data_IF_877654025012
#
_entry.id   IF_877654025012
#
_cell.length_a   1.000
_cell.length_b   1.000
_cell.length_c   1.000
_cell.angle_alpha   90.00
_cell.angle_beta   90.00
_cell.angle_gamma   90.00
#
_symmetry.space_group_name_H-M   'P 1'
#
loop_
_entity.id
_entity.type
_entity.pdbx_description
1 polymer ?
#
# COMPACT_ATOMS: atom_id res chain seq x y z
N UNK A 1 -34.54 -38.30 -15.48
CA UNK A 1 -33.98 -37.04 -15.32
C UNK A 1 -34.49 -36.15 -14.24
N UNK A 2 -35.50 -36.10 -13.77
CA UNK A 2 -35.62 -35.13 -12.55
C UNK A 2 -35.49 -35.34 -11.13
N UNK A 3 -34.72 -36.69 -10.74
CA UNK A 3 -34.04 -36.97 -10.17
C UNK A 3 -32.50 -36.32 -9.35
N UNK A 4 -31.69 -36.35 -11.11
CA UNK A 4 -30.74 -35.96 -11.07
C UNK A 4 -30.16 -34.38 -10.80
N UNK A 5 -31.57 -33.50 -11.81
CA UNK A 5 -32.21 -32.52 -11.43
C UNK A 5 -31.95 -32.02 -9.85
N UNK A 6 -32.72 -32.50 -9.16
CA UNK A 6 -32.62 -32.09 -7.77
C UNK A 6 -31.06 -32.47 -6.84
N UNK A 7 -30.25 -33.57 -7.30
CA UNK A 7 -29.00 -33.78 -6.74
C UNK A 7 -27.93 -32.31 -6.86
N UNK A 8 -28.18 -32.41 -8.39
CA UNK A 8 -27.27 -30.83 -8.88
C UNK A 8 -28.09 -29.41 -8.08
N UNK A 9 -29.36 -29.24 -7.87
CA UNK A 9 -29.53 -27.91 -6.96
C UNK A 9 -28.98 -28.16 -5.95
N UNK A 10 -29.10 -29.18 -5.20
CA UNK A 10 -29.04 -29.61 -3.63
C UNK A 10 -26.96 -29.04 -3.52
N UNK A 11 -26.70 -29.52 -4.56
CA UNK A 11 -25.08 -29.18 -4.41
C UNK A 11 -24.40 -28.24 -4.59
N UNK A 12 -24.73 -27.18 -5.59
CA UNK A 12 -24.85 -25.48 -6.21
C UNK A 12 -25.48 -24.92 -4.52
N UNK A 13 -26.90 -25.41 -3.57
CA UNK A 13 -26.68 -24.68 -3.29
C UNK A 13 -25.85 -24.46 -2.12
N UNK A 14 -25.45 -26.23 -1.05
CA UNK A 14 -24.74 -26.06 -0.27
C UNK A 14 -23.06 -25.51 -0.76
N UNK A 15 -22.70 -25.32 -1.95
CA UNK A 15 -21.78 -24.51 -2.58
C UNK A 15 -21.56 -23.02 -2.53
N UNK A 16 -22.70 -22.92 -2.73
CA UNK A 16 -22.82 -21.09 -2.88
C UNK A 16 -22.85 -20.64 -1.47
N UNK A 17 -23.39 -21.20 -0.18
CA UNK A 17 -23.43 -21.34 1.19
C UNK A 17 -21.90 -21.64 1.81
N UNK A 18 -21.36 -22.21 1.05
CA UNK A 18 -19.88 -22.71 1.65
C UNK A 18 -18.88 -21.24 0.84
N UNK A 19 -19.04 -20.69 -0.16
CA UNK A 19 -18.22 -20.08 -1.12
C UNK A 19 -18.77 -18.59 0.10
N UNK A 20 -20.09 -18.58 0.62
CA UNK A 20 -20.25 -17.31 1.10
C UNK A 20 -19.99 -16.73 2.65
N UNK A 21 -19.82 -17.71 3.29
CA UNK A 21 -18.98 -18.34 4.52
C UNK A 21 -18.02 -18.07 4.52
N UNK A 22 -16.78 -18.77 3.79
CA UNK A 22 -15.16 -18.50 3.09
C UNK A 22 -14.89 -16.94 3.08
N UNK A 23 -15.96 -16.29 2.03
CA UNK A 23 -15.53 -15.18 1.41
C UNK A 23 -15.85 -13.94 2.75
N UNK A 24 -17.06 -14.44 3.42
CA UNK A 24 -17.17 -13.58 4.47
C UNK A 24 -16.73 -13.29 5.86
N UNK A 25 -15.60 -14.41 6.05
CA UNK A 25 -15.09 -14.38 7.21
C UNK A 25 -13.21 -13.98 6.71
N UNK A 26 -13.25 -14.47 5.38
CA UNK A 26 -11.56 -13.70 5.13
C UNK A 26 -11.48 -12.35 4.65
N UNK A 27 -12.54 -11.93 3.99
CA UNK A 27 -11.96 -10.40 3.20
C UNK A 27 -13.23 -9.62 3.36
N UNK A 28 -12.39 -8.17 2.85
CA UNK A 28 -13.71 -6.91 3.60
C UNK A 28 -14.71 -6.67 2.12
N UNK A 29 -16.17 -6.61 2.81
CA UNK A 29 -16.46 -6.33 1.11
C UNK A 29 -16.71 -5.44 0.50
N UNK A 30 -16.82 -5.34 -0.61
CA UNK A 30 -16.58 -3.64 -1.60
C UNK A 30 -18.06 -3.14 -1.68
N UNK A 31 -19.27 -4.09 -1.91
CA UNK A 31 -20.83 -4.10 -1.86
C UNK A 31 -21.71 -4.06 -0.66
N UNK A 32 -23.06 -3.68 -0.81
CA UNK A 32 -24.00 -3.98 -0.33
C UNK A 32 -24.05 -5.46 0.04
N UNK A 33 -25.06 -6.21 1.32
CA UNK A 33 -25.29 -7.23 1.51
C UNK A 33 -26.33 -7.70 0.55
N UNK A 34 -27.32 -7.09 -0.24
CA UNK A 34 -28.11 -7.53 -1.52
C UNK A 34 -27.51 -7.55 -2.48
N UNK A 35 -26.85 -6.73 -3.02
CA UNK A 35 -25.91 -6.62 -4.34
C UNK A 35 -24.90 -8.27 -4.47
N UNK A 36 -24.30 -8.33 -2.96
CA UNK A 36 -23.26 -9.81 -2.76
C UNK A 36 -24.40 -10.68 -3.36
N UNK A 37 -25.57 -10.86 -2.50
CA UNK A 37 -26.57 -11.84 -2.90
C UNK A 37 -27.44 -12.29 -3.68
N UNK A 38 -27.27 -10.87 -4.29
CA UNK A 38 -28.34 -11.15 -6.13
C UNK A 38 -26.80 -11.70 -6.99
N UNK A 39 -26.10 -11.45 -6.96
CA UNK A 39 -25.09 -11.71 -7.48
C UNK A 39 -24.58 -13.08 -7.51
N UNK A 40 -24.33 -13.56 -6.23
CA UNK A 40 -24.45 -15.20 -5.73
C UNK A 40 -25.13 -15.91 -6.77
N UNK A 41 -26.42 -15.92 -6.40
CA UNK A 41 -27.33 -16.33 -6.69
C UNK A 41 -27.85 -16.53 -8.34
N UNK A 42 -27.40 -15.36 -8.88
CA UNK A 42 -27.69 -15.09 -10.26
C UNK A 42 -26.39 -16.11 -10.81
N UNK A 43 -25.01 -16.16 -10.54
CA UNK A 43 -23.90 -16.83 -10.49
C UNK A 43 -24.20 -18.48 -10.63
N UNK A 44 -24.46 -18.50 -9.11
CA UNK A 44 -25.12 -20.48 -9.40
C UNK A 44 -25.95 -20.68 -9.95
N UNK A 45 -27.20 -19.75 -10.49
CA UNK A 45 -28.34 -20.48 -11.26
C UNK A 45 -27.86 -20.83 -12.45
N UNK A 46 -26.78 -19.72 -13.27
CA UNK A 46 -26.14 -19.89 -14.41
C UNK A 46 -25.32 -21.43 -14.45
N UNK A 47 -24.58 -21.58 -13.59
CA UNK A 47 -23.61 -23.01 -12.90
C UNK A 47 -24.88 -24.22 -13.16
N UNK A 48 -25.99 -23.68 -12.48
CA UNK A 48 -26.95 -25.09 -12.13
C UNK A 48 -27.43 -25.31 -14.14
N UNK A 49 -27.59 -24.20 -14.59
CA UNK A 49 -28.41 -24.70 -16.09
C UNK A 49 -26.88 -25.12 -16.46
N UNK A 50 -25.87 -25.09 -16.59
CA UNK A 50 -24.65 -25.51 -17.57
C UNK A 50 -24.71 -26.89 -17.40
N UNK A 51 -24.78 -27.25 -15.70
CA UNK A 51 -24.25 -28.41 -15.07
C UNK A 51 -25.47 -29.68 -15.96
N UNK A 52 -26.41 -28.79 -16.23
CA UNK A 52 -27.61 -29.89 -16.72
C UNK A 52 -26.78 -30.97 -18.49
N UNK A 53 -25.71 -30.14 -18.64
CA UNK A 53 -25.26 -31.23 -20.18
C UNK A 53 -23.88 -32.05 -19.41
N UNK A 54 -24.20 -32.18 -18.54
CA UNK A 54 -23.24 -33.13 -17.47
C UNK A 54 -21.50 -33.66 -18.28
N UNK A 55 -20.55 -32.16 -18.72
CA UNK A 55 -19.56 -32.08 -19.37
C UNK A 55 -18.94 -31.63 -17.81
N UNK A 56 -18.21 -32.57 -17.72
CA UNK A 56 -17.47 -32.43 -16.57
C UNK A 56 -16.33 -31.14 -15.98
N UNK A 57 -15.23 -31.19 -17.25
CA UNK A 57 -14.36 -29.91 -17.56
C UNK A 57 -14.83 -28.72 -18.03
N UNK A 58 -16.11 -28.67 -18.45
CA UNK A 58 -16.97 -27.31 -18.62
C UNK A 58 -17.75 -26.66 -17.10
N UNK A 59 -18.18 -27.74 -16.21
CA UNK A 59 -18.71 -27.42 -14.75
C UNK A 59 -17.45 -27.13 -14.29
N UNK A 60 -16.26 -27.79 -14.26
CA UNK A 60 -15.19 -27.42 -13.24
C UNK A 60 -14.55 -25.96 -13.58
N UNK A 61 -14.46 -25.60 -14.86
CA UNK A 61 -13.79 -24.12 -15.52
C UNK A 61 -15.13 -23.06 -15.09
N UNK A 62 -15.95 -23.46 -15.37
CA UNK A 62 -16.99 -22.06 -15.21
C UNK A 62 -17.06 -22.38 -13.57
N UNK A 63 -17.32 -23.15 -12.52
CA UNK A 63 -17.16 -23.31 -11.25
C UNK A 63 -15.74 -22.26 -10.75
N UNK A 64 -14.60 -22.82 -11.27
CA UNK A 64 -14.14 -21.40 -11.27
C UNK A 64 -13.95 -20.31 -11.20
N UNK A 65 -14.42 -19.96 -12.59
CA UNK A 65 -14.81 -18.69 -13.26
C UNK A 65 -15.80 -17.22 -12.73
N UNK A 66 -16.94 -18.02 -12.14
CA UNK A 66 -18.04 -18.08 -11.08
C UNK A 66 -17.34 -17.34 -9.92
N UNK A 67 -16.47 -18.48 -9.43
CA UNK A 67 -15.89 -18.19 -7.79
C UNK A 67 -14.96 -16.36 -8.20
N UNK A 68 -14.27 -17.23 -8.77
CA UNK A 68 -13.33 -15.85 -9.16
C UNK A 68 -14.18 -14.49 -9.55
N UNK A 69 -15.17 -14.37 -10.42
CA UNK A 69 -15.79 -13.31 -10.79
C UNK A 69 -17.01 -12.87 -9.30
N UNK A 70 -16.89 -13.60 -8.77
CA UNK A 70 -18.06 -13.23 -7.35
C UNK A 70 -17.00 -12.28 -6.35
N UNK A 71 -15.94 -13.24 -6.09
CA UNK A 71 -14.69 -12.69 -5.60
C UNK A 71 -14.11 -11.32 -5.60
N UNK A 72 -13.60 -11.41 -6.97
CA UNK A 72 -13.10 -9.87 -7.40
C UNK A 72 -13.64 -9.06 -7.40
N UNK A 73 -15.38 -8.99 -7.81
CA UNK A 73 -16.47 -8.14 -7.57
C UNK A 73 -16.54 -7.46 -6.46
N UNK A 74 -17.08 -8.38 -5.61
CA UNK A 74 -17.72 -8.20 -4.30
C UNK A 74 -17.00 -8.36 -3.44
N UNK A 75 -15.71 -8.04 -3.55
CA UNK A 75 -14.73 -8.09 -2.31
C UNK A 75 -13.20 -7.00 -3.06
N UNK A 76 -13.11 -6.56 -1.73
CA UNK A 76 -11.60 -5.68 -1.72
C UNK A 76 -10.31 -6.51 -2.39
N UNK A 77 -10.67 -7.87 -3.40
CA UNK A 77 -9.37 -8.16 -3.93
C UNK A 77 -8.72 -7.72 -5.13
N UNK A 78 -7.44 -8.15 -5.10
CA UNK A 78 -6.60 -7.81 -6.35
C UNK A 78 -6.74 -9.34 -7.35
N UNK A 79 -6.96 -8.88 -8.51
CA UNK A 79 -7.23 -10.06 -9.56
C UNK A 79 -6.53 -11.67 -9.07
N UNK A 80 -4.61 -11.33 -9.10
CA UNK A 80 -4.31 -12.40 -8.87
C UNK A 80 -4.80 -13.50 -7.36
N UNK A 81 -5.31 -12.49 -6.76
CA UNK A 81 -5.55 -13.46 -5.00
C UNK A 81 -6.71 -13.69 -5.32
N UNK A 82 -7.96 -13.09 -6.49
CA UNK A 82 -9.12 -14.01 -6.79
C UNK A 82 -9.01 -14.83 -7.37
N UNK A 83 -7.99 -14.97 -8.15
CA UNK A 83 -7.45 -16.29 -9.21
C UNK A 83 -7.02 -17.24 -7.72
N UNK A 84 -6.22 -17.02 -6.58
CA UNK A 84 -5.73 -18.12 -6.14
C UNK A 84 -6.78 -18.47 -5.28
N UNK A 85 -7.50 -17.82 -5.08
CA UNK A 85 -8.60 -18.29 -3.70
C UNK A 85 -9.68 -19.08 -4.82
N UNK A 86 -10.16 -18.45 -5.96
CA UNK A 86 -11.09 -19.69 -6.72
C UNK A 86 -10.77 -21.01 -7.06
N UNK A 87 -9.73 -21.37 -7.32
CA UNK A 87 -8.62 -22.09 -7.87
C UNK A 87 -8.10 -23.60 -6.31
N UNK A 88 -8.05 -22.44 -5.41
CA UNK A 88 -8.20 -23.45 -4.16
C UNK A 88 -8.99 -23.94 -3.84
N UNK A 89 -10.57 -23.12 -3.82
CA UNK A 89 -11.64 -23.80 -3.46
C UNK A 89 -12.24 -24.50 -4.51
N UNK A 90 -12.22 -25.22 -5.75
CA UNK A 90 -12.39 -25.68 -6.60
C UNK A 90 -11.21 -26.91 -6.84
N UNK A 91 -9.70 -26.54 -6.41
CA UNK A 91 -9.59 -27.62 -5.92
C UNK A 91 -9.49 -28.83 -4.81
N UNK A 92 -9.34 -28.06 -3.13
CA UNK A 92 -9.82 -28.59 -2.40
C UNK A 92 -11.83 -29.34 -2.13
N UNK A 93 -12.67 -28.66 -3.60
CA UNK A 93 -13.85 -29.21 -3.50
C UNK A 93 -13.85 -30.43 -4.28
N UNK A 94 -13.27 -30.72 -5.33
CA UNK A 94 -12.64 -31.86 -6.25
C UNK A 94 -12.05 -32.53 -5.30
N UNK A 95 -11.11 -32.24 -4.63
CA UNK A 95 -10.64 -33.41 -3.92
C UNK A 95 -11.08 -34.03 -2.71
N UNK A 96 -12.24 -33.36 -2.08
CA UNK A 96 -12.98 -33.72 -0.50
C UNK A 96 -13.85 -35.17 -1.87
N UNK A 97 -14.67 -34.44 -3.03
CA UNK A 97 -15.64 -35.07 -3.81
C UNK A 97 -14.64 -36.82 -4.15
N UNK A 98 -13.14 -36.88 -4.88
CA UNK A 98 -12.59 -37.61 -4.85
C UNK A 98 -12.38 -38.51 -3.80
N UNK A 99 -11.90 -38.01 -2.12
CA UNK A 99 -11.97 -39.15 -1.33
C UNK A 99 -13.16 -39.72 -1.04
N UNK A 100 -14.33 -39.03 -0.92
CA UNK A 100 -15.50 -39.91 -0.72
C UNK A 100 -16.37 -40.70 -1.64
N UNK A 101 -15.32 -40.34 -2.84
CA UNK A 101 -16.10 -41.12 -3.97
C UNK A 101 -15.16 -42.86 -3.84
N UNK A 102 -13.63 -42.65 -3.66
CA UNK A 102 -12.74 -43.83 -3.60
C UNK A 102 -13.50 -44.66 -2.30
N UNK A 103 -13.27 -43.83 -1.06
CA UNK A 103 -13.74 -43.98 0.28
C UNK A 103 -15.26 -45.07 0.38
N UNK A 104 -16.12 -44.78 -0.72
CA UNK A 104 -17.55 -45.07 -0.69
C UNK A 104 -17.40 -46.65 -1.62
N UNK A 105 -16.73 -45.99 -2.69
CA UNK A 105 -16.41 -47.74 -4.06
C UNK A 105 -15.80 -48.17 -3.18
N UNK A 106 -14.67 -48.53 -1.91
CA UNK A 106 -14.25 -49.41 -1.65
C UNK A 106 -15.19 -50.00 -0.77
N UNK A 107 -15.64 -49.44 0.17
CA UNK A 107 -16.35 -50.55 1.22
C UNK A 107 -17.67 -51.13 0.45
N UNK A 108 -18.31 -50.10 -0.53
CA UNK A 108 -19.68 -50.73 -0.67
C UNK A 108 -19.79 -50.66 -2.29
N UNK A 109 -18.83 -51.66 -3.33
CA UNK A 109 -18.60 -51.88 -3.97
C UNK A 109 -20.00 -51.88 -5.14
N UNK A 110 -21.21 -51.56 -5.42
CA UNK A 110 -22.03 -51.74 -5.62
C UNK A 110 -22.79 -50.50 -5.25
N UNK A 111 -22.75 -49.72 -4.49
CA UNK A 111 -22.58 -48.10 -4.36
C UNK A 111 -23.44 -47.16 -5.63
N UNK A 112 -22.84 -47.45 -6.20
CA UNK A 112 -23.24 -46.69 -7.91
C UNK A 112 -23.89 -47.42 -8.72
N UNK A 113 -24.28 -48.57 -8.53
CA UNK A 113 -25.06 -49.43 -9.54
C UNK A 113 -26.89 -48.97 -9.48
N UNK A 114 -27.42 -49.71 -10.00
CA UNK A 114 -28.44 -48.98 -10.96
C UNK A 114 -29.75 -48.98 -10.01
N UNK A 115 -29.56 -50.21 -9.38
CA UNK A 115 -30.49 -50.36 -7.81
C UNK A 115 -30.39 -49.23 -7.06
N UNK A 116 -31.12 -47.96 -6.39
CA UNK A 116 -30.98 -46.86 -5.45
C UNK A 116 -30.15 -45.79 -6.01
N UNK A 117 -29.58 -46.03 -7.04
CA UNK A 117 -28.55 -45.00 -7.46
C UNK A 117 -29.12 -43.53 -7.11
N UNK A 118 -30.25 -43.05 -7.26
CA UNK A 118 -30.97 -41.84 -6.70
C UNK A 118 -29.95 -41.33 -5.30
N UNK A 119 -30.56 -42.15 -4.31
CA UNK A 119 -30.55 -42.22 -2.81
C UNK A 119 -28.92 -42.22 -2.48
N UNK A 120 -28.16 -43.29 -3.33
CA UNK A 120 -26.48 -43.65 -3.26
C UNK A 120 -26.10 -42.12 -3.79
N UNK A 121 -26.26 -41.77 -4.97
CA UNK A 121 -25.46 -40.13 -5.52
C UNK A 121 -26.41 -39.28 -4.26
N UNK A 122 -27.39 -38.95 -3.99
CA UNK A 122 -27.56 -37.66 -2.74
C UNK A 122 -26.37 -38.12 -1.46
N UNK A 123 -26.17 -39.57 -1.10
CA UNK A 123 -25.77 -39.46 0.22
C UNK A 123 -24.06 -39.11 -0.38
N UNK A 124 -23.80 -39.53 -1.60
CA UNK A 124 -22.18 -39.22 -1.60
C UNK A 124 -22.17 -37.45 -1.79
N UNK A 125 -23.16 -36.53 -2.48
CA UNK A 125 -23.01 -35.33 -2.36
C UNK A 125 -23.30 -34.62 -0.90
N UNK A 126 -24.02 -35.54 0.00
CA UNK A 126 -24.07 -34.84 1.37
C UNK A 126 -22.82 -35.11 2.26
N UNK A 127 -22.36 -36.40 1.76
CA UNK A 127 -20.86 -36.86 2.52
C UNK A 127 -19.65 -35.66 2.18
N UNK A 128 -19.84 -36.06 0.54
CA UNK A 128 -18.62 -34.87 0.19
C UNK A 128 -18.77 -33.26 0.74
N UNK A 129 -20.31 -32.95 0.47
CA UNK A 129 -20.29 -31.26 0.95
C UNK A 129 -20.26 -31.41 2.52
N UNK A 130 -20.15 -32.01 3.11
CA UNK A 130 -19.76 -32.04 4.89
C UNK A 130 -18.39 -31.71 4.87
N UNK A 131 -17.82 -33.11 4.23
CA UNK A 131 -16.12 -33.10 4.46
C UNK A 131 -15.60 -31.67 3.64
N UNK A 132 -16.15 -31.16 2.81
CA UNK A 132 -16.02 -29.69 1.94
C UNK A 132 -15.97 -29.07 3.13
N UNK A 133 -17.08 -28.26 3.71
CA UNK A 133 -17.12 -27.71 4.64
C UNK A 133 -16.73 -27.91 5.94
N UNK A 134 -16.72 -28.54 6.33
CA UNK A 134 -15.45 -28.79 7.48
C UNK A 134 -13.72 -28.54 7.09
N UNK A 135 -13.50 -29.11 6.16
CA UNK A 135 -12.14 -28.13 5.43
C UNK A 135 -11.89 -26.63 5.37
N UNK A 136 -13.14 -26.12 5.06
CA UNK A 136 -12.86 -24.61 4.86
C UNK A 136 -13.95 -24.08 6.24
N UNK A 137 -14.30 -24.47 7.13
CA UNK A 137 -14.38 -24.11 8.29
C UNK A 137 -13.43 -24.31 9.34
N UNK A 138 -12.76 -25.06 9.46
CA UNK A 138 -11.27 -25.55 9.73
C UNK A 138 -10.17 -24.58 9.31
N UNK A 139 -10.39 -24.17 8.28
CA UNK A 139 -9.15 -23.25 7.70
C UNK A 139 -9.76 -22.16 7.67
N UNK A 140 -11.13 -21.63 8.13
CA UNK A 140 -11.42 -20.08 8.27
C UNK A 140 -11.26 -19.61 9.45
N UNK A 141 -11.19 -21.19 10.37
CA UNK A 141 -11.14 -20.28 11.93
C UNK A 141 -9.72 -20.25 12.43
N UNK A 142 -9.03 -21.35 12.19
CA UNK A 142 -7.28 -20.94 11.71
C UNK A 142 -6.67 -19.52 11.87
N UNK A 143 -7.86 -18.97 10.79
CA UNK A 143 -7.44 -17.49 10.02
C UNK A 143 -8.05 -16.31 11.02
N UNK A 144 -8.92 -16.80 11.58
CA UNK A 144 -9.98 -15.80 12.40
C UNK A 144 -8.90 -14.51 12.97
N UNK A 145 -9.22 -13.60 12.84
CA UNK A 145 -8.69 -12.04 12.92
C UNK A 145 -7.89 -11.45 11.87
N UNK A 146 -7.89 -11.91 11.05
CA UNK A 146 -7.15 -11.62 9.84
C UNK A 146 -8.11 -10.87 8.87
N UNK A 147 -8.59 -10.49 8.63
CA UNK A 147 -9.28 -9.12 7.77
C UNK A 147 -8.16 -8.28 6.97
N UNK A 148 -7.50 -8.58 5.76
CA UNK A 148 -6.49 -8.42 5.39
C UNK A 148 -7.11 -7.80 3.94
N UNK A 149 -7.45 -6.40 3.80
CA UNK A 149 -7.41 -5.84 2.74
C UNK A 149 -5.61 -6.21 1.74
N UNK A 150 -6.12 -7.10 0.96
CA UNK A 150 -4.87 -7.64 0.53
C UNK A 150 -4.57 -6.72 -0.92
N UNK A 151 -3.76 -5.34 -0.23
CA UNK A 151 -3.01 -4.04 -0.73
C UNK A 151 -1.25 -4.29 -0.91
N UNK A 152 -0.57 -5.57 -1.09
CA UNK A 152 0.38 -5.82 -1.62
C UNK A 152 0.70 -6.51 -2.70
N UNK A 153 1.86 -5.91 -3.16
CA UNK A 153 2.28 -6.02 -4.16
C UNK A 153 3.24 -7.44 -4.38
N UNK A 154 3.31 -8.59 -4.22
CA UNK A 154 4.35 -9.80 -4.60
C UNK A 154 4.11 -10.63 -6.13
N UNK A 155 4.55 -10.75 -7.03
CA UNK A 155 4.91 -11.47 -8.48
C UNK A 155 5.21 -13.09 -7.89
N UNK A 156 5.45 -13.07 -6.43
CA UNK A 156 5.82 -14.63 -6.12
C UNK A 156 4.33 -15.14 -5.75
N UNK A 157 3.40 -14.30 -5.50
CA UNK A 157 2.18 -14.90 -5.86
C UNK A 157 1.10 -15.74 -6.85
N UNK A 158 1.82 -15.49 -8.00
CA UNK A 158 1.55 -16.28 -9.30
C UNK A 158 2.21 -17.34 -9.77
N UNK A 159 3.41 -17.64 -8.56
CA UNK A 159 4.16 -18.95 -8.97
C UNK A 159 3.08 -19.83 -7.88
N UNK A 160 2.49 -19.45 -7.11
CA UNK A 160 1.18 -20.10 -5.95
C UNK A 160 0.31 -20.59 -6.34
N UNK A 161 -0.54 -19.82 -7.55
CA UNK A 161 -1.87 -20.52 -8.35
C UNK A 161 -1.32 -21.71 -9.47
N UNK A 162 0.01 -21.84 -9.80
CA UNK A 162 0.16 -23.03 -10.31
C UNK A 162 -0.27 -24.30 -9.51
N UNK A 163 -0.39 -23.93 -8.41
CA UNK A 163 -0.02 -25.69 -7.39
C UNK A 163 -1.93 -25.91 -7.31
N UNK A 164 -2.75 -24.92 -6.69
CA UNK A 164 -3.94 -25.65 -7.40
C UNK A 164 -4.51 -25.60 -8.72
N UNK A 165 -4.35 -25.46 -9.61
CA UNK A 165 -4.49 -25.68 -10.96
C UNK A 165 -3.86 -27.05 -11.39
N UNK A 166 -1.99 -27.17 -11.15
CA UNK A 166 -1.78 -28.73 -11.43
C UNK A 166 -3.19 -30.07 -10.41
N UNK A 167 -3.18 -29.34 -9.44
CA UNK A 167 -4.15 -30.49 -8.32
C UNK A 167 -5.24 -30.31 -9.06
N UNK A 168 -6.24 -29.37 -9.55
CA UNK A 168 -7.43 -29.75 -10.59
C UNK A 168 -6.75 -30.64 -11.85
N UNK A 169 -6.00 -30.05 -12.26
CA UNK A 169 -5.51 -31.18 -13.61
C UNK A 169 -5.50 -32.24 -13.30
N UNK A 170 -4.49 -32.90 -12.63
CA UNK A 170 -4.47 -34.42 -11.47
C UNK A 170 -5.56 -34.67 -11.40
N UNK A 171 -6.74 -33.92 -10.50
CA UNK A 171 -8.24 -35.03 -10.05
C UNK A 171 -8.27 -34.63 -11.59
N UNK A 172 -8.80 -34.31 -12.33
CA UNK A 172 -10.11 -34.43 -13.72
C UNK A 172 -8.96 -35.69 -14.56
N UNK A 173 -7.86 -35.70 -14.42
CA UNK A 173 -7.64 -37.13 -15.21
C UNK A 173 -7.68 -38.04 -14.06
N UNK A 174 -7.57 -38.34 -12.83
CA UNK A 174 -8.11 -39.57 -12.45
C UNK A 174 -9.24 -39.79 -12.25
N UNK A 175 -10.21 -38.69 -12.65
CA UNK A 175 -11.85 -39.34 -12.55
C UNK A 175 -11.77 -39.72 -14.50
N UNK A 176 -11.31 -39.05 -15.21
CA UNK A 176 -11.01 -39.68 -16.63
C UNK A 176 -10.87 -40.95 -16.68
N UNK A 177 -9.73 -41.07 -15.78
CA UNK A 177 -9.33 -42.78 -15.81
C UNK A 177 -10.10 -43.72 -15.06
N UNK A 178 -10.96 -43.57 -14.36
CA UNK A 178 -11.96 -44.42 -13.37
C UNK A 178 -13.29 -44.17 -14.25
N UNK A 179 -13.33 -43.21 -15.12
CA UNK A 179 -14.53 -43.73 -16.01
C UNK A 179 -14.63 -43.98 -17.38
N UNK A 180 -12.91 -44.62 -17.14
CA UNK A 180 -12.83 -44.84 -18.75
C UNK A 180 -12.06 -47.31 -18.55
N UNK A 181 -11.82 -46.83 -17.17
CA UNK A 181 -11.16 -47.77 -17.14
C UNK A 181 -11.26 -48.90 -15.77
N UNK A 182 -11.97 -50.14 -15.39
CA UNK A 182 -12.16 -50.65 -14.30
C UNK A 182 -10.92 -50.86 -13.44
N UNK A 183 -10.83 -50.07 -12.30
CA UNK A 183 -9.78 -50.62 -11.45
C UNK A 183 -9.78 -51.07 -10.87
N UNK A 184 -8.69 -51.72 -10.25
CA UNK A 184 -8.47 -52.79 -9.04
C UNK A 184 -8.48 -52.07 -7.91
N UNK A 185 -8.71 -52.77 -6.58
CA UNK A 185 -9.01 -52.06 -5.04
C UNK A 185 -7.44 -51.75 -5.03
N UNK A 186 -6.14 -52.38 -5.23
CA UNK A 186 -4.91 -51.35 -5.07
C UNK A 186 -4.93 -50.05 -5.56
N UNK A 187 -5.75 -49.91 -7.19
CA UNK A 187 -5.15 -48.96 -7.33
C UNK A 187 -6.50 -47.45 -6.96
N UNK A 188 -7.52 -48.12 -6.21
CA UNK A 188 -8.27 -47.32 -6.10
C UNK A 188 -8.01 -46.64 -4.66
N UNK A 189 -7.30 -47.14 -3.47
CA UNK A 189 -6.39 -46.73 -2.38
C UNK A 189 -5.21 -45.71 -2.71
N UNK A 190 -4.58 -46.02 -4.09
CA UNK A 190 -2.99 -44.90 -4.19
C UNK A 190 -4.19 -43.68 -4.83
N UNK A 191 -5.41 -43.81 -5.72
CA UNK A 191 -5.75 -42.27 -5.69
C UNK A 191 -6.84 -41.88 -4.60
N UNK A 192 -7.00 -42.59 -3.91
CA UNK A 192 -7.42 -42.19 -2.63
C UNK A 192 -6.45 -41.55 -2.05
N UNK A 193 -5.57 -42.03 -1.90
CA UNK A 193 -4.00 -41.50 -0.89
C UNK A 193 -3.46 -40.64 -1.49
N UNK A 194 -3.35 -40.13 -3.08
CA UNK A 194 -3.16 -39.39 -3.74
C UNK A 194 -4.23 -37.88 -3.36
N UNK A 195 -5.40 -37.99 -3.65
CA UNK A 195 -5.94 -37.08 -3.24
C UNK A 195 -6.15 -36.53 -2.02
N UNK A 196 -6.03 -37.23 -1.46
CA UNK A 196 -5.49 -36.67 0.69
C UNK A 196 -3.92 -36.65 0.59
N UNK A 197 -3.06 -36.62 0.01
CA UNK A 197 -1.78 -36.20 -0.57
C UNK A 197 -1.92 -34.58 -1.28
N UNK A 198 -2.73 -34.41 -2.59
CA UNK A 198 -3.12 -33.35 -2.79
C UNK A 198 -4.09 -32.22 -1.56
N UNK A 199 -4.90 -32.88 -1.62
CA UNK A 199 -5.41 -31.57 -0.24
C UNK A 199 -4.35 -31.47 0.19
N UNK A 200 -3.75 -32.11 1.19
CA UNK A 200 -2.82 -31.57 1.87
C UNK A 200 -1.58 -30.71 1.84
N UNK A 201 -1.22 -30.70 0.39
CA UNK A 201 -0.10 -29.82 -0.37
C UNK A 201 -1.12 -28.64 -0.60
N UNK A 202 -2.10 -28.61 -1.19
CA UNK A 202 -2.88 -27.34 -1.23
C UNK A 202 -3.24 -26.71 -0.29
N UNK A 203 -3.72 -27.52 1.25
CA UNK A 203 -3.57 -26.90 2.35
C UNK A 203 -2.66 -25.77 3.04
N UNK A 204 -1.33 -26.35 2.67
CA UNK A 204 -0.47 -26.14 2.93
C UNK A 204 0.45 -24.76 2.50
N UNK A 205 -0.35 -24.65 0.90
CA UNK A 205 0.11 -23.92 0.50
C UNK A 205 -0.22 -22.72 0.59
N UNK A 206 -1.95 -23.27 1.13
CA UNK A 206 -2.91 -21.67 1.68
C UNK A 206 -2.40 -21.40 2.78
N UNK A 207 -2.32 -21.96 3.85
CA UNK A 207 -1.18 -21.55 4.66
C UNK A 207 0.28 -20.74 4.83
N UNK A 208 1.02 -21.25 3.95
CA UNK A 208 2.09 -20.56 3.35
C UNK A 208 2.29 -19.45 3.02
N UNK A 209 1.06 -19.12 2.74
CA UNK A 209 0.45 -18.18 1.64
C UNK A 209 -0.25 -16.91 2.85
N UNK A 210 -0.77 -17.42 3.28
CA UNK A 210 -1.56 -16.69 4.42
C UNK A 210 0.02 -15.91 5.64
N UNK A 211 0.73 -16.93 6.25
CA UNK A 211 1.70 -16.68 6.87
C UNK A 211 2.55 -15.41 6.23
N UNK A 212 2.78 -16.01 5.12
CA UNK A 212 3.43 -14.46 4.59
C UNK A 212 3.24 -13.33 4.03
N UNK A 213 1.51 -13.40 3.62
CA UNK A 213 0.78 -12.26 3.64
C UNK A 213 0.91 -11.79 5.49
N UNK A 214 0.91 -12.56 6.28
CA UNK A 214 1.12 -11.73 7.55
C UNK A 214 2.26 -11.35 7.55
N UNK A 215 2.91 -11.89 7.73
CA UNK A 215 4.63 -11.38 8.13
C UNK A 215 4.91 -10.29 7.08
N UNK A 216 4.75 -10.38 5.98
CA UNK A 216 4.87 -9.03 5.17
C UNK A 216 3.70 -7.61 5.76
N UNK A 217 2.81 -7.58 6.22
CA UNK A 217 2.29 -6.74 6.57
C UNK A 217 2.92 -6.25 7.93
N UNK A 218 3.38 -7.09 8.58
CA UNK A 218 3.95 -6.70 10.09
C UNK A 218 5.30 -6.26 9.73
N UNK A 219 6.07 -6.70 9.28
CA UNK A 219 7.43 -5.94 8.48
C UNK A 219 7.09 -4.17 7.89
N UNK A 220 5.96 -4.29 7.03
CA UNK A 220 5.67 -3.16 6.51
C UNK A 220 4.95 -2.03 7.61
N UNK A 221 4.51 -2.49 8.43
CA UNK A 221 4.31 -1.61 9.66
C UNK A 221 5.52 -1.42 10.58
N UNK A 222 6.44 -2.02 10.78
CA UNK A 222 7.40 -2.40 11.35
C UNK A 222 8.20 -1.24 10.69
N UNK A 223 8.34 -1.02 9.69
CA UNK A 223 8.89 -0.07 8.57
C UNK A 223 8.21 1.41 8.86
N UNK A 224 7.09 1.41 8.92
CA UNK A 224 6.35 2.79 9.42
C UNK A 224 6.71 3.65 10.49
N UNK A 225 6.74 2.77 11.57
CA UNK A 225 7.41 2.87 13.00
C UNK A 225 9.03 3.11 12.72
N UNK A 226 9.86 2.61 12.10
CA UNK A 226 11.37 3.34 12.36
C UNK A 226 11.06 4.40 11.29
N UNK A 227 10.42 4.78 10.24
CA UNK A 227 10.51 6.13 9.36
C UNK A 227 9.99 7.05 10.50
N UNK A 228 8.49 6.99 11.52
CA UNK A 228 8.50 7.78 12.26
C UNK A 228 9.40 8.36 13.26
N UNK A 229 9.95 7.19 13.81
CA UNK A 229 10.68 6.94 14.73
C UNK A 229 12.36 8.11 14.18
N UNK A 230 12.93 8.14 12.93
CA UNK A 230 13.28 8.52 12.33
C UNK A 230 13.23 10.26 12.24
N UNK A 231 11.85 10.53 12.00
CA UNK A 231 11.63 11.83 11.40
C UNK A 231 11.83 12.92 12.73
N UNK A 232 10.76 12.13 13.70
CA UNK A 232 10.93 12.49 15.22
C UNK A 232 11.96 13.25 15.97
N UNK A 233 13.06 11.97 15.36
CA UNK A 233 14.51 12.02 16.01
C UNK A 233 15.18 13.37 15.20
N UNK A 234 15.25 13.88 13.64
CA UNK A 234 15.55 14.88 13.21
C UNK A 234 14.80 16.07 13.50
N UNK A 235 13.64 16.24 13.64
CA UNK A 235 12.79 17.34 14.26
C UNK A 235 13.31 17.76 15.76
N UNK A 236 13.54 16.55 17.09
CA UNK A 236 13.98 17.44 18.03
C UNK A 236 15.53 17.66 17.98
N UNK A 237 16.34 16.89 17.39
CA UNK A 237 17.56 17.57 16.82
C UNK A 237 17.69 19.02 16.20
N UNK A 238 16.32 19.31 15.16
CA UNK A 238 16.39 20.42 15.03
C UNK A 238 16.29 21.83 16.21
N UNK A 239 15.34 21.21 16.59
CA UNK A 239 15.18 22.20 18.31
C UNK A 239 15.92 22.02 19.00
N UNK A 240 16.88 21.42 19.32
CA UNK A 240 17.85 21.79 20.25
C UNK A 240 19.04 22.24 19.24
N UNK A 241 19.12 22.61 18.38
CA UNK A 241 20.08 23.35 17.99
C UNK A 241 19.49 24.92 17.61
N UNK A 242 18.24 25.02 17.68
CA UNK A 242 17.27 26.53 17.73
C UNK A 242 17.26 26.67 18.66
N UNK A 243 17.29 26.04 19.92
CA UNK A 243 17.54 26.46 21.32
C UNK A 243 18.77 27.14 21.57
N UNK A 244 19.99 25.96 21.54
CA UNK A 244 21.24 26.67 21.51
C UNK A 244 21.80 27.81 20.63
N UNK A 245 21.32 28.26 19.27
CA UNK A 245 21.40 29.89 19.04
C UNK A 245 20.35 30.44 19.99
N UNK A 246 19.33 30.49 20.00
CA UNK A 246 18.96 31.01 20.98
C UNK A 246 19.92 31.81 22.15
N UNK A 247 20.23 30.56 22.86
CA UNK A 247 20.84 30.85 24.09
C UNK A 247 22.18 31.26 23.43
N UNK A 248 22.78 31.41 22.42
CA UNK A 248 24.14 32.58 22.19
C UNK A 248 23.72 33.94 21.69
N UNK A 249 22.94 33.97 21.44
CA UNK A 249 22.02 35.27 20.77
C UNK A 249 21.77 36.10 22.08
N UNK A 250 20.89 35.02 23.30
CA UNK A 250 20.79 35.75 24.28
C UNK A 250 21.97 36.78 25.19
N UNK A 251 22.90 35.62 25.30
CA UNK A 251 24.41 35.82 25.81
C UNK A 251 25.28 37.00 25.01
N UNK A 252 24.67 37.12 24.07
CA UNK A 252 25.65 38.15 22.93
C UNK A 252 24.65 39.30 23.35
N UNK A 253 23.69 39.32 23.34
CA UNK A 253 22.63 40.69 23.57
C UNK A 253 22.96 40.99 25.05
N UNK A 254 23.14 40.37 25.75
CA UNK A 254 23.47 40.44 27.69
C UNK A 254 24.98 41.10 27.68
N UNK A 255 26.06 40.67 26.75
CA UNK A 255 27.12 41.67 26.52
C UNK A 255 27.20 43.18 26.07
N UNK A 256 26.34 42.58 24.54
CA UNK A 256 26.42 44.57 24.23
C UNK A 256 25.61 45.01 25.24
N UNK A 257 24.70 44.63 26.02
CA UNK A 257 23.76 45.94 26.78
C UNK A 257 24.75 45.68 28.28
N UNK A 258 25.18 45.42 28.28
CA UNK A 258 26.78 45.49 29.46
C UNK A 258 27.64 46.37 29.15
N UNK A 259 28.32 46.52 27.85
CA UNK A 259 29.06 47.22 26.99
C UNK A 259 28.67 48.79 26.76
N UNK A 260 27.45 48.86 26.96
CA UNK A 260 26.55 49.96 26.64
C UNK A 260 26.43 50.47 27.97
N UNK A 261 26.28 49.67 29.06
CA UNK A 261 26.00 50.05 30.58
C UNK A 261 27.18 50.55 31.03
N UNK A 262 28.23 49.68 30.62
CA UNK A 262 29.54 50.38 31.32
C UNK A 262 29.97 51.95 30.69
N UNK A 263 29.94 52.07 29.33
CA UNK A 263 29.88 53.35 28.90
C UNK A 263 28.97 54.42 29.33
N UNK A 264 27.77 54.21 30.03
CA UNK A 264 26.80 55.10 30.11
C UNK A 264 27.73 55.57 31.82
N UNK A 265 27.86 54.12 32.82
CA UNK A 265 28.46 54.71 33.92
C UNK A 265 29.88 55.84 33.71
N UNK A 266 30.04 55.73 32.53
CA UNK A 266 31.39 56.81 32.52
C UNK A 266 30.99 57.89 31.54
N UNK A 267 29.56 58.67 31.35
CA UNK A 267 28.90 59.42 30.77
C UNK A 267 29.14 59.54 29.31
N UNK A 268 29.87 58.70 28.46
CA UNK A 268 30.12 58.81 27.25
C UNK A 268 29.59 58.68 26.52
N UNK A 269 28.74 59.71 26.09
CA UNK A 269 27.09 59.81 25.08
C UNK A 269 27.34 59.62 23.64
N UNK A 270 28.73 59.91 23.36
CA UNK A 270 29.08 59.93 21.56
C UNK A 270 29.91 58.57 22.02
N UNK A 271 30.54 57.81 22.38
CA UNK A 271 30.82 56.10 22.04
C UNK A 271 29.51 55.31 22.52
N UNK A 272 28.87 55.70 23.24
CA UNK A 272 27.26 54.62 23.49
C UNK A 272 26.74 55.11 22.16
N UNK A 273 26.56 56.44 21.05
CA UNK A 273 25.80 56.49 20.04
C UNK A 273 26.78 55.40 18.43
N UNK A 274 28.25 55.72 18.82
CA UNK A 274 28.94 54.78 18.10
C UNK A 274 28.81 53.57 18.22
N UNK A 275 28.62 52.83 19.36
CA UNK A 275 28.74 51.49 19.42
C UNK A 275 27.10 50.81 19.10
N UNK A 276 26.34 51.69 19.79
CA UNK A 276 25.13 51.14 18.77
C UNK A 276 24.77 51.66 17.23
N UNK A 277 25.36 52.26 16.72
CA UNK A 277 25.28 52.28 15.22
C UNK A 277 26.37 51.02 15.00
N UNK A 278 27.33 50.67 15.32
CA UNK A 278 28.06 49.54 14.52
C UNK A 278 27.70 48.52 14.74
N UNK A 279 26.61 47.70 16.44
CA UNK A 279 25.80 47.14 16.37
C UNK A 279 24.63 47.12 15.41
N UNK A 280 24.02 47.93 15.01
CA UNK A 280 22.84 48.05 14.14
C UNK A 280 23.23 47.95 12.79
N UNK A 281 24.43 47.81 12.20
CA UNK A 281 25.47 47.62 11.22
C UNK A 281 26.19 46.30 11.04
N UNK A 282 25.99 45.33 11.82
CA UNK A 282 26.48 44.23 12.19
C UNK A 282 26.23 42.95 11.44
N UNK A 283 26.51 42.18 10.90
CA UNK A 283 25.80 41.21 10.16
C UNK A 283 24.91 40.15 10.97
N UNK A 284 24.94 39.85 12.12
CA UNK A 284 24.84 39.55 12.97
C UNK A 284 23.25 39.97 13.45
N UNK A 285 22.90 40.77 13.40
CA UNK A 285 21.58 41.62 13.57
C UNK A 285 20.77 41.38 12.32
N UNK A 286 21.14 41.70 10.78
CA UNK A 286 20.91 41.48 9.92
C UNK A 286 20.73 40.30 9.71
N UNK A 287 20.78 39.12 9.84
CA UNK A 287 20.83 37.71 9.72
C UNK A 287 19.32 37.84 10.15
N UNK A 288 19.01 38.35 11.27
CA UNK A 288 17.56 37.92 12.67
C UNK A 288 16.28 38.89 11.77
N UNK A 289 16.63 39.04 10.08
CA UNK A 289 15.60 39.57 9.59
C UNK A 289 14.28 38.74 9.51
N UNK A 290 13.61 38.36 9.84
CA UNK A 290 11.89 37.85 9.83
C UNK A 290 11.42 37.28 8.40
N UNK A 291 12.10 36.03 7.80
CA UNK A 291 11.36 35.88 6.66
C UNK A 291 10.06 35.82 6.45
N UNK A 292 9.34 35.04 7.42
CA UNK A 292 7.49 35.00 7.46
C UNK A 292 7.73 34.97 8.83
N UNK A 293 6.10 34.78 8.91
CA UNK A 293 5.77 34.63 10.14
C UNK A 293 5.38 33.62 11.05
N UNK A 294 5.38 32.66 10.34
CA UNK A 294 5.61 31.44 11.23
C UNK A 294 7.12 30.98 11.61
N UNK A 295 7.34 30.55 12.69
CA UNK A 295 8.08 30.41 13.22
C UNK A 295 8.64 29.01 12.99
N UNK A 296 8.58 28.28 12.77
CA UNK A 296 9.05 26.68 12.26
C UNK A 296 9.34 27.05 11.02
N UNK A 297 9.22 27.58 10.24
CA UNK A 297 9.18 27.77 8.72
C UNK A 297 10.07 28.94 8.93
N UNK A 298 10.41 29.86 9.49
CA UNK A 298 11.41 31.13 9.36
C UNK A 298 12.70 30.11 10.00
N UNK A 299 12.79 29.34 11.26
CA UNK A 299 13.83 28.57 11.45
C UNK A 299 14.10 27.62 10.22
N UNK A 300 13.49 26.64 9.13
CA UNK A 300 14.26 26.08 8.47
C UNK A 300 14.51 27.04 7.55
N UNK A 301 14.04 28.08 6.94
CA UNK A 301 14.15 29.03 5.69
C UNK A 301 15.75 29.40 5.98
N UNK A 302 16.11 30.18 7.44
CA UNK A 302 17.32 30.82 8.00
C UNK A 302 18.60 29.59 7.80
N UNK A 303 18.17 28.08 8.17
CA UNK A 303 19.16 27.20 8.31
C UNK A 303 19.61 26.98 6.63
N UNK A 304 18.57 26.79 5.56
CA UNK A 304 18.78 26.44 4.48
C UNK A 304 18.99 27.94 3.84
N UNK A 305 19.27 29.35 4.32
CA UNK A 305 19.77 30.34 4.04
C UNK A 305 21.50 30.52 4.20
N UNK A 306 21.56 29.85 5.37
CA UNK A 306 23.36 29.64 5.68
C UNK A 306 23.96 28.73 5.23
N UNK A 307 23.47 27.39 4.68
CA UNK A 307 24.17 26.51 3.90
C UNK A 307 24.27 26.82 2.24
N UNK A 308 23.28 27.67 1.66
CA UNK A 308 23.02 28.23 0.99
C UNK A 308 24.37 29.04 0.18
N UNK A 309 24.59 30.13 1.34
CA UNK A 309 25.51 31.14 1.45
C UNK A 309 27.21 30.12 1.46
N UNK A 310 27.11 29.35 2.50
CA UNK A 310 28.57 28.60 2.58
C UNK A 310 28.78 27.87 1.07
N UNK A 311 27.88 27.57 0.42
CA UNK A 311 27.65 27.03 -0.98
C UNK A 311 27.82 27.95 -2.10
N UNK A 312 27.81 29.07 -1.70
CA UNK A 312 27.77 30.41 -2.78
C UNK A 312 26.86 30.25 -3.94
N UNK A 313 25.21 29.77 -3.34
CA UNK A 313 24.11 29.74 -4.09
C UNK A 313 22.98 31.10 -3.80
N UNK A 314 22.74 32.11 -4.31
CA UNK A 314 22.14 32.76 -3.96
C UNK A 314 20.18 32.26 -3.34
N UNK A 315 20.10 32.47 -2.47
CA UNK A 315 18.45 32.22 -1.35
C UNK A 315 17.53 33.62 -1.49
N UNK A 316 16.83 33.31 -2.51
CA UNK A 316 15.44 34.51 -2.49
C UNK A 316 13.91 33.71 -1.90
N UNK A 317 13.37 34.60 -1.14
CA UNK A 317 12.13 34.12 -0.19
C UNK A 317 11.04 34.82 -0.65
N UNK A 318 9.97 34.87 -0.70
CA UNK A 318 8.80 35.71 -1.12
C UNK A 318 7.62 35.31 -0.32
N UNK A 319 7.54 35.38 0.21
CA UNK A 319 6.14 34.26 1.61
C UNK A 319 5.16 35.61 2.28
N UNK A 320 3.77 35.28 1.85
CA UNK A 320 2.97 35.61 2.53
C UNK A 320 2.82 35.54 4.06
N UNK A 321 2.01 36.35 4.45
CA UNK A 321 1.47 36.02 5.74
C UNK A 321 0.08 35.29 5.93
N UNK A 322 0.16 34.44 7.17
CA UNK A 322 -0.56 33.23 7.26
C UNK A 322 -0.97 32.41 6.11
N UNK A 323 -0.29 32.37 5.67
CA UNK A 323 -0.42 30.68 4.03
C UNK A 323 0.39 29.90 4.41
N UNK A 324 0.80 29.52 5.70
CA UNK A 324 1.41 28.03 6.25
C UNK A 324 0.40 27.78 7.24
N UNK A 325 0.03 28.59 8.79
CA UNK A 325 -0.53 27.98 9.61
C UNK A 325 -1.83 26.99 9.71
N UNK A 326 -2.32 26.77 8.37
CA UNK A 326 -2.69 25.23 8.31
C UNK A 326 -2.09 23.99 8.18
N UNK A 327 -0.75 24.43 7.93
CA UNK A 327 -0.30 22.94 7.89
C UNK A 327 0.62 22.61 9.35
N UNK A 328 0.26 21.13 9.57
CA UNK A 328 0.94 20.83 11.37
C UNK A 328 2.44 20.84 10.85
N UNK A 329 3.32 21.17 12.09
CA UNK A 329 4.52 21.52 12.32
C UNK A 329 5.58 20.38 11.57
N UNK A 330 4.66 19.12 11.49
CA UNK A 330 5.34 17.49 11.24
C UNK A 330 5.32 17.71 9.68
N UNK A 331 4.35 17.86 9.30
CA UNK A 331 4.21 17.86 7.66
C UNK A 331 4.98 19.17 6.94
N UNK A 332 4.68 20.56 7.46
CA UNK A 332 5.63 21.67 7.50
C UNK A 332 7.36 21.52 7.09
N UNK A 333 7.52 20.80 8.48
CA UNK A 333 9.17 20.42 8.10
C UNK A 333 9.66 19.13 6.92
N UNK A 334 8.90 18.11 6.92
CA UNK A 334 8.80 17.08 6.32
C UNK A 334 9.19 17.89 4.62
N UNK A 335 8.15 18.42 4.69
CA UNK A 335 7.55 19.27 2.92
C UNK A 335 8.82 20.13 2.62
N UNK A 336 9.07 21.36 3.40
CA UNK A 336 9.92 22.08 3.81
C UNK A 336 11.59 21.92 3.31
N UNK A 337 11.92 20.66 4.26
CA UNK A 337 12.83 20.15 4.20
C UNK A 337 13.48 19.40 3.05
N UNK A 338 12.26 18.52 2.23
CA UNK A 338 12.86 17.80 1.42
C UNK A 338 12.56 18.27 -0.33
N UNK A 339 12.20 19.75 -0.01
CA UNK A 339 12.15 20.85 -0.84
C UNK A 339 13.52 20.92 -1.12
N UNK A 340 13.40 21.84 0.14
CA UNK A 340 14.93 22.45 0.09
C UNK A 340 15.85 21.81 0.08
N UNK A 341 16.41 20.56 0.43
CA UNK A 341 17.36 19.42 0.05
C UNK A 341 17.53 19.29 -1.17
N UNK A 342 16.39 18.94 -2.31
CA UNK A 342 16.69 18.84 -3.39
C UNK A 342 16.91 20.12 -4.49
N UNK A 343 16.69 20.94 -4.34
CA UNK A 343 17.07 22.22 -4.44
C UNK A 343 18.49 22.71 -4.01
N UNK A 344 19.17 22.63 -3.06
CA UNK A 344 20.43 22.93 -2.53
C UNK A 344 21.20 22.33 -3.45
N UNK A 345 20.73 20.62 -3.62
CA UNK A 345 21.57 19.31 -4.08
C UNK A 345 21.95 20.19 -5.56
N UNK A 346 20.53 20.49 -6.22
CA UNK A 346 20.75 20.72 -7.81
C UNK A 346 21.48 22.31 -7.80
N UNK A 347 21.03 22.80 -7.44
CA UNK A 347 21.90 24.20 -7.41
C UNK A 347 23.31 24.53 -6.95
N UNK A 348 23.76 23.13 -6.02
CA UNK A 348 24.64 23.69 -5.54
C UNK A 348 26.11 22.96 -6.78
N UNK A 349 25.96 22.69 -7.42
CA UNK A 349 27.11 22.52 -8.56
C UNK A 349 26.59 23.16 -10.07
N UNK A 350 26.25 24.20 -9.80
CA UNK A 350 26.27 25.38 -10.82
C UNK A 350 26.36 26.69 -10.72
N UNK A 351 27.33 27.31 -11.24
CA UNK A 351 28.22 28.77 -10.91
C UNK A 351 27.02 29.41 -11.10
N UNK A 352 27.31 30.33 -10.07
CA UNK A 352 25.87 31.72 -9.96
C UNK A 352 24.51 30.98 -9.75
N UNK A 353 24.46 29.98 -9.23
CA UNK A 353 22.95 29.26 -8.80
C UNK A 353 21.86 29.75 -8.13
N UNK A 354 20.96 29.89 -8.10
CA UNK A 354 19.89 30.47 -6.66
C UNK A 354 18.59 29.59 -6.63
N UNK A 355 18.05 29.87 -5.60
CA UNK A 355 17.36 29.00 -5.13
C UNK A 355 16.10 29.91 -4.82
N UNK A 356 14.91 30.17 -5.15
CA UNK A 356 13.72 31.20 -4.88
C UNK A 356 12.44 30.10 -4.31
N UNK A 357 11.60 30.80 -3.05
CA UNK A 357 10.74 30.09 -2.72
C UNK A 357 9.65 31.49 -3.09
N UNK A 358 8.62 31.15 -3.31
CA UNK A 358 7.24 31.87 -3.63
C UNK A 358 6.04 31.17 -2.76
N UNK A 359 5.62 31.75 -1.58
CA UNK A 359 4.60 31.06 -0.91
C UNK A 359 3.24 32.54 -0.90
N UNK A 360 2.83 31.95 -1.54
CA UNK A 360 1.08 32.99 -1.96
C UNK A 360 -0.44 32.19 -1.65
N UNK A 361 -1.13 32.94 -0.87
CA UNK A 361 -2.68 32.60 -1.08
C UNK A 361 -3.00 33.29 -2.48
N UNK A 362 -4.04 32.38 -3.20
CA UNK A 362 -4.73 32.91 -4.52
C UNK A 362 -6.14 33.49 -3.60
N UNK A 363 -5.84 35.05 -4.37
CA UNK A 363 -7.30 36.18 -4.44
C UNK A 363 -8.93 35.08 -4.34
N UNK A 364 -9.81 34.92 -3.16
CA UNK A 364 -10.70 34.74 -3.57
C UNK A 364 -11.29 33.24 -3.43
N UNK A 365 -9.47 32.34 -3.40
CA UNK A 365 -9.36 30.82 -3.23
C UNK A 365 -9.01 30.47 -1.72
N UNK A 366 -9.64 29.42 -1.82
CA UNK A 366 -9.24 28.46 -0.26
C UNK A 366 -7.61 27.54 -0.70
N UNK A 367 -7.10 28.52 -1.58
CA UNK A 367 -5.76 27.90 -2.51
C UNK A 367 -4.53 28.06 -2.07
N UNK A 368 -3.49 27.83 -0.90
CA UNK A 368 -2.27 28.29 -1.20
C UNK A 368 -1.32 28.03 -2.43
N UNK A 369 -0.69 28.72 -3.11
CA UNK A 369 0.43 28.27 -3.74
C UNK A 369 1.79 28.33 -3.13
N UNK A 370 2.33 27.48 -3.42
CA UNK A 370 4.19 27.22 -3.15
C UNK A 370 4.87 26.68 -3.99
N UNK A 371 5.66 28.04 -4.34
CA UNK A 371 6.37 27.67 -5.60
C UNK A 371 8.03 27.56 -5.17
N UNK A 372 8.89 26.57 -6.03
CA UNK A 372 10.11 26.15 -5.56
C UNK A 372 10.76 26.20 -6.97
N UNK A 373 11.72 27.35 -7.05
CA UNK A 373 12.61 27.46 -8.00
C UNK A 373 14.05 27.43 -8.13
N UNK A 374 14.93 26.55 -8.64
CA UNK A 374 16.10 26.02 -8.30
C UNK A 374 17.30 26.46 -9.42
N UNK A 375 18.17 26.18 -9.95
CA UNK A 375 19.34 26.18 -11.17
C UNK A 375 19.44 24.60 -11.08
N UNK A 376 19.27 23.73 -12.09
CA UNK A 376 19.33 22.44 -12.16
C UNK A 376 20.25 22.27 -13.97
N UNK A 377 21.78 21.73 -13.57
CA UNK A 377 22.57 21.92 -15.35
C UNK A 377 21.74 20.98 -15.89
N UNK A 378 21.26 19.76 -15.62
CA UNK A 378 20.99 18.69 -15.92
C UNK A 378 19.36 18.02 -15.87
N UNK A 379 18.76 17.85 -17.02
CA UNK A 379 17.56 17.25 -16.56
C UNK A 379 17.48 16.29 -15.90
N UNK A 380 16.61 16.69 -14.72
CA UNK A 380 16.06 15.15 -14.00
C UNK A 380 15.28 13.99 -14.15
N UNK A 381 14.62 14.46 -15.38
CA UNK A 381 14.17 13.12 -16.24
C UNK A 381 14.40 12.32 -16.79
N UNK A 382 13.95 10.88 -17.12
CA UNK A 382 15.20 10.03 -17.62
C UNK A 382 14.10 10.38 -18.92
N UNK A 383 15.45 9.82 -20.53
CA UNK A 383 14.69 10.32 -22.16
C UNK A 383 13.43 9.28 -21.91
N UNK A 384 13.05 7.61 -21.17
CA UNK A 384 12.32 6.63 -21.91
C UNK A 384 10.97 6.76 -20.96
N UNK A 385 10.92 7.36 -19.92
CA UNK A 385 10.29 7.18 -18.65
C UNK A 385 9.16 8.12 -18.05
N UNK A 386 9.72 9.24 -18.72
CA UNK A 386 9.45 10.81 -17.64
C UNK A 386 9.64 10.63 -16.25
N UNK A 387 10.19 9.66 -15.61
CA UNK A 387 10.77 9.27 -14.01
C UNK A 387 11.47 10.15 -13.77
N UNK A 388 11.71 10.87 -12.10
CA UNK A 388 12.87 11.69 -11.69
C UNK A 388 14.20 10.57 -11.90
N UNK A 389 15.61 11.05 -12.27
CA UNK A 389 16.29 10.21 -11.88
C UNK A 389 16.78 10.96 -10.62
N UNK A 390 17.52 10.19 -9.79
CA UNK A 390 18.04 10.10 -8.49
C UNK A 390 19.64 9.50 -8.79
N UNK A 391 20.42 10.94 -8.62
CA UNK A 391 22.04 10.49 -8.84
C UNK A 391 22.88 10.14 -8.28
N UNK A 392 22.50 9.43 -6.92
CA UNK A 392 22.95 9.20 -5.79
C UNK A 392 23.14 7.52 -5.23
N UNK A 393 24.47 7.35 -5.45
CA UNK A 393 24.91 5.96 -5.18
C UNK A 393 24.23 5.13 -4.62
N UNK A 394 23.50 5.03 -3.99
CA UNK A 394 22.25 4.30 -2.88
C UNK A 394 21.16 4.08 -3.59
N UNK A 395 20.65 3.75 -4.62
CA UNK A 395 18.95 3.56 -5.38
C UNK A 395 18.26 3.25 -4.45
N UNK A 396 18.66 2.34 -3.21
CA UNK A 396 17.52 1.88 -2.34
C UNK A 396 17.07 2.84 -1.24
N UNK A 397 17.77 3.66 -1.21
CA UNK A 397 17.50 4.81 0.46
C UNK A 397 16.70 6.45 -0.54
N UNK A 398 16.53 6.07 -1.37
CA UNK A 398 16.49 7.72 -2.37
C UNK A 398 15.13 7.67 -3.56
N UNK A 399 14.15 8.43 -3.25
CA UNK A 399 13.19 8.37 -3.83
C UNK A 399 11.81 8.52 -2.96
N UNK A 400 12.26 8.45 -1.04
CA UNK A 400 11.60 8.82 -0.43
C UNK A 400 11.00 10.00 -0.08
N UNK A 401 11.63 11.23 -0.36
CA UNK A 401 11.42 12.63 -0.19
C UNK A 401 10.89 12.91 -1.12
N UNK A 402 10.39 12.54 -2.27
CA UNK A 402 9.06 12.67 -3.63
C UNK A 402 8.35 12.05 -3.19
N UNK A 403 8.08 10.92 -2.34
CA UNK A 403 6.79 10.30 -2.14
C UNK A 403 6.35 10.78 -0.75
N UNK A 404 6.76 11.49 -0.27
CA UNK A 404 6.77 12.05 1.32
C UNK A 404 6.49 13.32 0.76
N UNK A 405 6.91 14.32 0.26
CA UNK A 405 6.24 15.36 -0.79
C UNK A 405 4.51 15.15 -1.06
N UNK A 406 4.49 14.20 -2.15
CA UNK A 406 3.28 13.57 -2.97
C UNK A 406 2.42 13.28 -1.56
N UNK A 407 2.49 12.19 -0.61
CA UNK A 407 1.91 12.40 0.64
C UNK A 407 1.48 13.48 1.40
N UNK A 408 2.40 14.16 1.86
CA UNK A 408 1.74 15.23 2.46
C UNK A 408 0.67 16.32 1.82
N UNK A 409 0.90 16.41 0.06
CA UNK A 409 0.05 17.42 -0.56
C UNK A 409 -0.93 16.51 -0.99
N UNK A 410 -1.28 15.01 -0.93
CA UNK A 410 -2.47 14.69 -0.76
C UNK A 410 -3.42 14.62 0.52
N UNK A 411 -2.52 14.67 1.65
CA UNK A 411 -2.94 15.35 2.61
C UNK A 411 -3.91 16.47 3.12
N UNK A 412 -3.08 17.27 2.38
CA UNK A 412 -4.00 19.05 2.08
C UNK A 412 -4.85 18.84 1.02
N UNK A 413 -5.70 18.05 0.27
CA UNK A 413 -5.86 17.73 -0.77
C UNK A 413 -5.73 18.64 -2.08
N UNK A 414 -4.41 18.78 -1.93
CA UNK A 414 -3.46 19.29 -3.09
C UNK A 414 -3.23 18.60 -3.83
N UNK A 415 -2.59 19.43 -5.09
CA UNK A 415 -1.39 18.76 -6.06
C UNK A 415 -0.53 19.68 -5.93
N UNK A 416 0.34 18.87 -7.09
CA UNK A 416 2.19 18.84 -7.48
C UNK A 416 2.43 18.95 -8.70
N UNK A 417 2.91 20.06 -9.23
CA UNK A 417 3.75 20.19 -10.57
C UNK A 417 5.25 20.60 -10.53
N UNK A 418 5.44 19.86 -11.38
CA UNK A 418 7.39 19.28 -11.59
C UNK A 418 7.72 19.26 -12.59
N UNK A 419 8.34 20.48 -13.36
CA UNK A 419 8.92 20.25 -14.86
C UNK A 419 10.22 21.07 -15.09
N UNK A 420 11.16 20.98 -15.51
CA UNK A 420 12.59 21.37 -16.05
C UNK A 420 12.35 22.14 -17.08
N UNK A 421 12.80 23.61 -17.37
CA UNK A 421 13.34 24.24 -18.14
C UNK A 421 14.38 24.03 -18.83
N UNK A 422 14.14 23.73 -20.30
CA UNK A 422 15.87 23.68 -20.80
C UNK A 422 16.34 25.37 -21.34
N UNK A 423 15.79 26.09 -21.03
CA UNK A 423 16.13 27.14 -21.68
C UNK A 423 16.68 28.20 -20.58
N UNK A 424 16.55 28.45 -19.51
CA UNK A 424 16.09 28.88 -18.18
C UNK A 424 17.46 27.99 -17.23
N UNK A 425 17.43 26.69 -17.87
CA UNK A 425 18.15 25.68 -16.89
C UNK A 425 17.70 25.55 -15.65
N UNK A 426 16.42 25.47 -15.42
CA UNK A 426 15.51 25.85 -13.90
C UNK A 426 15.47 24.46 -13.52
N UNK A 427 14.86 23.99 -12.86
CA UNK A 427 13.65 23.30 -11.91
C UNK A 427 12.44 23.73 -11.23
N UNK A 428 10.95 23.49 -11.77
CA UNK A 428 10.07 23.82 -11.03
C UNK A 428 9.71 23.05 -9.90
N UNK A 429 9.36 23.15 -9.08
CA UNK A 429 8.18 22.46 -8.00
C UNK A 429 6.73 23.89 -7.72
N UNK A 430 5.45 23.29 -8.18
CA UNK A 430 4.77 23.93 -7.72
C UNK A 430 3.35 23.04 -7.06
N UNK A 431 3.17 23.60 -6.03
CA UNK A 431 2.43 22.72 -4.80
C UNK A 431 1.37 23.88 -4.92
N UNK A 432 0.13 23.14 -4.76
CA UNK A 432 -1.32 23.96 -4.20
C UNK A 432 -1.79 22.93 -3.68
N UNK A 433 -2.21 23.81 -2.01
CA UNK A 433 -2.65 23.37 -1.42
C UNK A 433 -4.13 23.69 -0.59
N UNK A 434 -4.94 22.89 -0.53
CA UNK A 434 -6.42 23.72 -0.14
C UNK A 434 -6.24 23.77 1.54
N UNK A 435 -6.76 25.25 1.78
CA UNK A 435 -6.87 25.65 3.01
C UNK A 435 -8.05 25.32 3.84
N UNK A 436 -8.46 24.50 4.26
CA UNK A 436 -9.47 24.00 4.79
C UNK A 436 -9.99 25.10 5.76
N UNK A 437 -10.72 26.09 5.89
CA UNK A 437 -11.46 26.83 7.16
C UNK A 437 -12.01 26.00 7.47
#
# INVERSE_FOLDING_TARGET
>A
MMKNVICYFLCFLVESVILWQYASHLFIPAHTLKQRLTLLLSLYAILFTVSLFDIKWLNMGLYILANFFFLFTQYRLRCHSAIFHSAILAAVMGMCELIVYSVVGHFTPYFFSQAGYFYNKLLFIIFSKILFLSVICILTHFLKGQKHCSQFYNNSMLLLVFIPFTAIFIMLTFVSISDSCILTPAQDWMFSLSAVFLLTANLFVFGINQYNQKKHSEFTEMQLLLQKETDSTEYYKMLLAQNENQSILIHDIKKHLQSIELLNERKDHVKINEYIRQLMLSSDLREISRTCDHELLNAILSRYKRQCNEKRVSFLTDIRSETTDFIADNDLTSLFCNLLDNALEAAGNVQNSFIEINIRKREKTPFVVITVINSCRVTPYTAQSGNLITNKPNRHKHGFGIKSIRKIVSKYNGDIQMYYNNETLTFHTIIILKHSV
#
